data_IF_877854062810
#
_entry.id   IF_877854062810
#
_cell.length_a   1.000
_cell.length_b   1.000
_cell.length_c   1.000
_cell.angle_alpha   90.00
_cell.angle_beta   90.00
_cell.angle_gamma   90.00
#
_symmetry.space_group_name_H-M   'P 1'
#
loop_
_entity.id
_entity.type
_entity.pdbx_description
1 polymer ?
#
# COMPACT_ATOMS: atom_id res chain seq x y z
N UNK A 1 -6.37 26.14 -50.88
CA UNK A 1 -7.58 25.13 -50.62
C UNK A 1 -7.31 24.43 -49.23
N UNK A 2 -7.24 25.54 -48.60
CA UNK A 2 -7.06 24.51 -47.23
C UNK A 2 -6.73 25.17 -46.03
N UNK A 3 -7.79 26.06 -45.71
CA UNK A 3 -8.31 26.20 -44.24
C UNK A 3 -9.32 26.65 -44.31
N UNK A 4 -10.44 26.40 -43.25
CA UNK A 4 -11.65 26.17 -43.00
C UNK A 4 -12.86 24.82 -43.08
N UNK A 5 -11.99 23.76 -42.39
CA UNK A 5 -12.79 22.47 -41.90
C UNK A 5 -12.39 22.76 -40.24
N UNK A 6 -12.09 23.74 -39.79
CA UNK A 6 -12.55 23.93 -38.22
C UNK A 6 -13.12 24.78 -37.32
N UNK A 7 -13.86 26.01 -38.45
CA UNK A 7 -14.79 26.42 -38.19
C UNK A 7 -15.93 26.54 -37.89
N UNK A 8 -16.91 25.35 -38.08
CA UNK A 8 -17.92 24.79 -38.06
C UNK A 8 -18.11 23.98 -36.80
N UNK A 9 -17.27 23.81 -35.78
CA UNK A 9 -16.92 22.90 -34.29
C UNK A 9 -17.53 23.51 -33.40
N UNK A 10 -18.80 23.58 -32.31
CA UNK A 10 -18.96 24.56 -31.36
C UNK A 10 -17.66 24.28 -30.87
N UNK A 11 -17.53 25.47 -29.93
CA UNK A 11 -16.46 25.67 -28.72
C UNK A 11 -16.72 24.04 -27.70
N UNK A 12 -18.01 24.17 -27.32
CA UNK A 12 -18.32 22.77 -26.48
C UNK A 12 -17.97 21.70 -26.92
N UNK A 13 -17.59 21.57 -28.56
CA UNK A 13 -17.22 20.46 -29.26
C UNK A 13 -15.77 20.41 -29.54
N UNK A 14 -14.69 21.22 -29.00
CA UNK A 14 -13.64 21.39 -29.43
C UNK A 14 -12.96 20.53 -28.50
N UNK A 15 -13.55 20.69 -27.17
CA UNK A 15 -12.81 19.77 -26.21
C UNK A 15 -13.55 17.85 -26.26
N UNK A 16 -13.28 17.41 -26.96
CA UNK A 16 -14.41 16.38 -27.67
C UNK A 16 -13.39 15.68 -28.47
N UNK A 17 -12.43 16.52 -29.24
CA UNK A 17 -11.76 16.04 -30.22
C UNK A 17 -10.33 15.72 -29.50
N UNK A 18 -10.29 14.07 -28.97
CA UNK A 18 -8.70 13.51 -28.65
C UNK A 18 -9.37 12.94 -26.50
N UNK A 19 -10.98 13.30 -26.57
CA UNK A 19 -11.41 12.44 -25.18
C UNK A 19 -12.16 10.98 -25.16
N UNK A 20 -11.53 10.13 -24.98
CA UNK A 20 -12.09 9.00 -25.21
C UNK A 20 -13.39 8.45 -24.41
N UNK A 21 -14.15 8.49 -24.64
CA UNK A 21 -15.41 8.28 -23.58
C UNK A 21 -14.73 6.70 -22.66
N UNK A 22 -14.95 6.35 -21.49
CA UNK A 22 -14.16 5.36 -20.58
C UNK A 22 -15.71 4.27 -19.93
N UNK A 23 -15.70 3.50 -19.74
CA UNK A 23 -16.57 3.02 -19.30
C UNK A 23 -15.84 2.92 -17.32
N UNK A 24 -16.03 3.91 -16.52
CA UNK A 24 -15.34 3.40 -15.34
C UNK A 24 -16.29 2.56 -14.64
N UNK A 25 -17.43 1.78 -14.90
CA UNK A 25 -17.98 0.68 -14.08
C UNK A 25 -17.37 -0.59 -14.43
N UNK A 26 -16.58 -0.78 -15.88
CA UNK A 26 -15.87 -1.63 -16.21
C UNK A 26 -15.03 -1.93 -15.72
N UNK A 27 -14.00 -1.10 -15.28
CA UNK A 27 -12.48 -0.74 -14.60
C UNK A 27 -12.79 -1.04 -13.36
N UNK A 28 -14.15 -0.70 -12.51
CA UNK A 28 -14.26 -0.82 -11.26
C UNK A 28 -13.43 -2.47 -10.47
N UNK A 29 -12.76 -2.25 -9.63
CA UNK A 29 -12.50 -3.73 -8.70
C UNK A 29 -14.00 -3.79 -7.65
N UNK A 30 -14.68 -4.81 -8.69
CA UNK A 30 -15.86 -5.18 -7.53
C UNK A 30 -15.63 -6.54 -6.38
N UNK A 31 -14.50 -6.78 -6.28
CA UNK A 31 -14.30 -7.25 -5.05
C UNK A 31 -13.27 -6.16 -3.82
N UNK A 32 -13.27 -5.17 -4.51
CA UNK A 32 -12.75 -4.14 -3.20
C UNK A 32 -11.45 -5.06 -2.66
N UNK A 33 -11.84 -4.14 -0.95
CA UNK A 33 -10.69 -4.86 -0.19
C UNK A 33 -10.22 -6.38 -0.61
N UNK A 34 -10.68 -7.63 -1.13
CA UNK A 34 -10.52 -8.89 -1.66
C UNK A 34 -9.85 -8.76 -2.78
N UNK A 35 -9.20 -7.74 -3.61
CA UNK A 35 -8.93 -7.89 -4.71
C UNK A 35 -7.41 -8.08 -5.11
N UNK A 36 -7.23 -9.62 -4.84
CA UNK A 36 -5.48 -10.23 -5.32
C UNK A 36 -5.27 -9.70 -6.44
N UNK A 37 -4.66 -8.27 -6.56
CA UNK A 37 -3.77 -7.90 -7.80
C UNK A 37 -2.54 -8.56 -8.03
N UNK A 38 -1.84 -9.90 -7.18
CA UNK A 38 -0.79 -10.43 -6.99
C UNK A 38 -1.91 -12.29 -7.54
N UNK A 39 -0.86 -12.09 -8.80
CA UNK A 39 -1.32 -13.43 -9.30
C UNK A 39 -0.78 -14.53 -8.73
N UNK A 40 0.62 -14.49 -7.73
CA UNK A 40 1.21 -15.13 -7.61
C UNK A 40 1.55 -14.87 -5.69
N UNK A 41 1.48 -15.61 -4.51
CA UNK A 41 1.99 -15.49 -3.55
C UNK A 41 2.75 -16.57 -3.25
N UNK A 42 4.00 -15.92 -2.45
CA UNK A 42 5.28 -15.92 -2.35
C UNK A 42 5.79 -16.63 -1.18
N UNK A 43 5.41 -17.70 -0.19
CA UNK A 43 5.31 -17.92 1.60
C UNK A 43 7.05 -17.86 2.02
N UNK A 44 7.48 -17.20 3.09
CA UNK A 44 8.81 -17.26 3.64
C UNK A 44 9.34 -18.67 3.28
N UNK A 45 11.17 -18.64 3.73
CA UNK A 45 11.35 -20.18 3.88
C UNK A 45 10.99 -21.00 4.66
N UNK A 46 10.67 -22.33 4.93
CA UNK A 46 10.38 -22.94 5.95
C UNK A 46 8.93 -22.90 6.07
N UNK A 47 8.18 -22.11 5.14
CA UNK A 47 6.91 -22.58 5.01
C UNK A 47 6.10 -23.77 4.24
N UNK A 48 5.31 -24.60 5.03
CA UNK A 48 4.72 -26.23 4.64
C UNK A 48 3.61 -25.83 4.02
N UNK A 49 3.21 -26.85 3.84
CA UNK A 49 1.77 -27.60 2.89
C UNK A 49 1.22 -29.04 3.66
N UNK A 50 0.26 -29.20 4.09
CA UNK A 50 -0.59 -30.18 4.40
C UNK A 50 -1.63 -30.46 3.86
N UNK A 51 -2.09 -31.23 2.74
CA UNK A 51 -3.34 -31.57 2.86
C UNK A 51 -4.20 -32.48 3.03
N UNK A 52 -5.17 -32.10 4.09
CA UNK A 52 -6.41 -33.14 4.92
C UNK A 52 -7.93 -33.39 4.04
N UNK A 53 -8.45 -34.01 4.49
CA UNK A 53 -9.81 -34.75 4.11
C UNK A 53 -10.97 -33.13 4.26
N UNK A 54 -10.79 -32.43 3.31
CA UNK A 54 -11.97 -30.94 3.51
C UNK A 54 -11.16 -30.05 3.47
N UNK A 55 -10.20 -29.79 3.93
CA UNK A 55 -9.34 -28.41 4.28
C UNK A 55 -7.52 -28.69 3.63
N UNK A 56 -6.78 -27.58 3.73
CA UNK A 56 -5.67 -27.28 3.57
C UNK A 56 -5.29 -26.76 4.59
N UNK A 57 -3.73 -26.91 5.23
CA UNK A 57 -2.64 -26.27 6.36
C UNK A 57 -2.07 -25.59 5.49
N UNK A 58 -1.37 -24.64 6.25
CA UNK A 58 -0.49 -23.63 5.16
C UNK A 58 -0.06 -22.99 6.90
N UNK A 59 1.47 -23.61 6.93
CA UNK A 59 2.34 -23.10 8.08
C UNK A 59 3.28 -22.19 7.41
N UNK A 60 3.25 -21.26 7.88
CA UNK A 60 4.17 -20.04 7.73
C UNK A 60 4.96 -19.92 9.21
N UNK A 61 5.86 -19.83 9.31
CA UNK A 61 6.96 -20.22 10.38
C UNK A 61 6.95 -18.52 10.73
N UNK A 62 7.70 -18.02 12.05
CA UNK A 62 7.71 -16.73 12.02
C UNK A 62 8.98 -16.12 11.84
N UNK A 63 8.80 -15.16 11.53
CA UNK A 63 9.94 -14.22 10.65
C UNK A 63 11.13 -13.74 12.06
N UNK A 64 12.45 -14.11 11.77
CA UNK A 64 13.25 -13.76 12.80
C UNK A 64 13.27 -12.43 12.20
N UNK A 65 13.40 -11.64 13.93
CA UNK A 65 13.51 -10.17 13.88
C UNK A 65 14.87 -9.24 12.71
N UNK A 66 14.66 -8.65 12.57
CA UNK A 66 15.59 -8.32 11.70
C UNK A 66 16.88 -7.67 12.65
N UNK A 67 18.30 -7.85 12.37
CA UNK A 67 19.26 -7.12 13.84
C UNK A 67 18.98 -5.45 13.71
N UNK A 68 19.64 -4.95 14.72
CA UNK A 68 19.68 -3.07 14.52
C UNK A 68 20.93 -3.01 13.35
N UNK A 69 19.92 -2.23 12.98
CA UNK A 69 21.37 -1.00 11.70
C UNK A 69 22.32 -0.47 12.77
N UNK A 70 23.69 -0.19 12.22
CA UNK A 70 24.54 -0.01 13.31
C UNK A 70 24.14 1.17 13.58
N UNK A 71 23.35 2.14 12.43
CA UNK A 71 22.86 3.96 12.99
C UNK A 71 21.20 4.02 13.93
N UNK A 72 20.82 2.82 14.43
CA UNK A 72 20.02 2.21 14.62
C UNK A 72 19.80 1.93 16.32
N UNK A 73 19.00 3.10 16.61
CA UNK A 73 18.99 2.93 18.46
C UNK A 73 17.54 3.22 18.86
N UNK A 74 16.75 2.82 20.01
CA UNK A 74 15.60 3.15 19.99
C UNK A 74 15.82 4.64 20.88
N UNK A 75 14.62 5.40 20.70
CA UNK A 75 14.55 6.88 20.78
C UNK A 75 14.23 7.18 22.39
N UNK A 76 15.08 7.33 22.94
CA UNK A 76 14.43 7.74 24.87
C UNK A 76 13.19 8.44 24.73
N UNK A 77 12.29 8.69 25.63
CA UNK A 77 11.22 9.94 25.81
C UNK A 77 11.82 11.09 26.19
N UNK A 78 13.01 11.03 27.08
CA UNK A 78 13.58 12.41 27.70
C UNK A 78 14.21 13.31 26.82
N UNK A 79 14.64 12.34 25.40
CA UNK A 79 15.31 13.03 24.58
C UNK A 79 14.43 13.80 23.42
N UNK A 80 12.58 13.74 23.53
CA UNK A 80 11.82 14.33 23.25
C UNK A 80 11.44 15.52 23.56
N UNK A 81 10.88 16.41 22.73
CA UNK A 81 10.42 17.72 23.47
C UNK A 81 9.44 17.38 24.50
N UNK A 82 10.08 18.42 25.35
CA UNK A 82 9.45 18.47 27.08
C UNK A 82 7.56 18.66 26.73
N UNK A 83 7.28 20.00 25.99
CA UNK A 83 5.65 19.47 25.56
C UNK A 83 4.88 17.66 25.30
N UNK A 84 5.97 17.03 24.35
CA UNK A 84 5.22 15.79 23.86
C UNK A 84 5.70 14.64 25.32
N UNK A 85 6.49 14.52 25.98
CA UNK A 85 6.88 13.87 27.08
C UNK A 85 5.66 13.50 27.47
N UNK A 86 4.61 14.25 28.50
CA UNK A 86 3.40 13.77 29.07
C UNK A 86 2.65 12.89 28.56
N UNK A 87 2.58 12.96 27.15
CA UNK A 87 2.13 11.83 26.60
C UNK A 87 2.43 10.52 26.79
N UNK A 88 3.67 10.24 27.03
CA UNK A 88 4.47 8.93 27.16
C UNK A 88 4.52 8.58 28.59
N UNK A 89 4.30 9.01 29.61
CA UNK A 89 3.96 8.99 31.20
C UNK A 89 3.96 7.32 31.26
N UNK A 90 4.88 6.39 31.81
CA UNK A 90 5.27 5.09 32.32
C UNK A 90 6.30 4.08 31.14
N UNK A 91 6.29 5.30 29.85
CA UNK A 91 7.59 4.60 28.92
C UNK A 91 8.93 5.51 29.18
N UNK A 92 9.77 4.29 28.71
CA UNK A 92 11.05 4.74 28.62
C UNK A 92 11.27 5.47 27.46
N UNK A 93 11.52 4.11 26.14
CA UNK A 93 11.69 4.50 25.09
C UNK A 93 10.59 4.14 24.08
N UNK A 94 10.34 4.75 22.67
CA UNK A 94 10.23 4.67 22.07
C UNK A 94 10.10 3.27 21.58
N UNK A 95 9.38 2.38 20.47
CA UNK A 95 9.19 1.59 19.82
C UNK A 95 10.43 1.33 18.35
N UNK A 96 10.85 0.48 18.03
CA UNK A 96 11.74 0.13 17.08
C UNK A 96 11.09 0.93 15.45
N UNK A 97 10.13 0.79 15.29
CA UNK A 97 9.32 1.53 13.81
C UNK A 97 9.36 3.29 14.33
N UNK A 98 8.50 3.87 15.67
CA UNK A 98 8.60 4.79 16.06
C UNK A 98 10.03 5.63 16.27
N UNK A 99 11.00 4.83 16.83
CA UNK A 99 12.38 5.52 16.31
C UNK A 99 13.57 6.12 15.18
N UNK A 100 12.41 5.87 14.31
CA UNK A 100 13.21 6.17 12.96
C UNK A 100 12.49 6.96 12.17
#
# INVERSE_FOLDING_TARGET
VSQDFLSAVPEGAKARVGRNVIDLESLAFNQGGHLMANKRCQLPPGSFRTQKKGYEEVHVPALKQKPFNDDEALVPIDSLPSWAQPAFAGMKTLNRVQSR
#
